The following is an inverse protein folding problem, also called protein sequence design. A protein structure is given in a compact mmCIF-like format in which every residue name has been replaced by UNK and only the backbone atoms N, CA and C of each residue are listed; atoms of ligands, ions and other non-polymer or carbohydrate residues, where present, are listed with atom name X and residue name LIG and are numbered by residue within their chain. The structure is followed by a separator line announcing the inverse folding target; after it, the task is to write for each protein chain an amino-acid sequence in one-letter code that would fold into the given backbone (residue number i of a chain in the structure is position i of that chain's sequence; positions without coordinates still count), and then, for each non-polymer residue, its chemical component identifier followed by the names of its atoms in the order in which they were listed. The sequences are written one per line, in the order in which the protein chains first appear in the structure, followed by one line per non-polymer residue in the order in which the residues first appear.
data_IF_805031676068
#
_entry.id   IF_805031676068
#
_cell.length_a   1.000
_cell.length_b   1.000
_cell.length_c   1.000
_cell.angle_alpha   90.00
_cell.angle_beta   90.00
_cell.angle_gamma   90.00
#
_symmetry.space_group_name_H-M   'P 1'
#
loop_
_entity.id
_entity.type
_entity.pdbx_description
1 polymer ?
#
# COMPACT_ATOMS: atom_id res chain seq x y z
N UNK A 1 8.73 45.10 2.35
CA UNK A 1 9.10 44.26 3.15
C UNK A 1 10.12 43.62 4.33
N UNK A 2 10.69 44.94 3.83
CA UNK A 2 12.36 44.84 4.95
C UNK A 2 11.76 45.00 6.72
N UNK A 3 10.84 45.83 6.81
CA UNK A 3 10.52 46.32 7.97
C UNK A 3 9.27 45.37 8.53
N UNK A 4 8.55 44.69 7.73
CA UNK A 4 7.89 43.27 8.36
C UNK A 4 8.59 42.58 9.55
N UNK A 5 7.70 42.56 10.67
CA UNK A 5 7.99 41.18 11.47
C UNK A 5 7.91 39.75 10.69
N UNK A 6 9.17 39.04 11.26
CA UNK A 6 9.54 38.03 11.09
C UNK A 6 8.14 37.01 10.96
N UNK A 7 7.32 36.69 11.63
CA UNK A 7 6.24 35.91 11.97
C UNK A 7 5.10 36.17 10.61
N UNK A 8 4.91 37.87 10.87
CA UNK A 8 4.17 38.07 9.22
C UNK A 8 4.91 37.82 7.79
N UNK A 9 6.21 37.47 7.55
CA UNK A 9 6.79 37.30 6.42
C UNK A 9 6.64 35.53 6.56
N UNK A 10 6.73 34.96 7.54
CA UNK A 10 6.56 33.60 8.10
C UNK A 10 5.02 33.45 7.42
N UNK A 11 4.11 33.85 7.91
CA UNK A 11 2.81 33.61 7.24
C UNK A 11 2.60 33.90 5.98
N UNK A 12 3.04 34.74 5.71
CA UNK A 12 2.83 34.84 4.40
C UNK A 12 3.21 34.18 3.19
N UNK A 13 4.79 34.09 3.59
CA UNK A 13 5.04 32.04 2.99
C UNK A 13 4.47 31.08 2.92
N UNK A 14 3.66 31.26 4.07
CA UNK A 14 3.19 29.64 4.83
C UNK A 14 2.01 29.48 3.48
N UNK A 15 1.25 30.54 2.65
CA UNK A 15 0.35 30.74 1.35
C UNK A 15 1.26 29.98 0.27
N UNK A 16 2.69 29.81 0.25
CA UNK A 16 3.24 29.04 -0.63
C UNK A 16 3.58 27.65 -0.60
N UNK A 17 2.71 27.10 0.62
CA UNK A 17 2.94 25.97 0.65
C UNK A 17 1.69 25.05 0.05
N UNK A 18 1.99 24.02 -0.42
CA UNK A 18 1.12 23.21 -1.27
C UNK A 18 1.20 22.03 -1.07
N UNK A 19 0.44 21.07 -0.89
CA UNK A 19 0.40 19.28 -1.09
C UNK A 19 1.27 18.99 -1.97
N UNK A 20 2.24 18.17 -1.85
CA UNK A 20 3.15 17.63 -2.28
C UNK A 20 2.57 16.80 -3.83
N UNK A 21 2.79 17.53 -5.16
CA UNK A 21 2.41 16.72 -6.63
C UNK A 21 2.02 14.83 -6.47
N UNK A 22 3.50 14.99 -6.03
CA UNK A 22 2.57 12.89 -5.42
C UNK A 22 1.88 12.20 -4.88
N UNK A 23 1.42 13.06 -3.45
CA UNK A 23 0.88 12.85 -2.42
C UNK A 23 -0.62 12.86 -3.03
N UNK A 24 -1.10 14.06 -4.13
CA UNK A 24 -1.86 14.48 -4.78
C UNK A 24 -2.25 13.19 -5.72
N UNK A 25 -1.38 12.69 -6.49
CA UNK A 25 -0.96 11.60 -7.21
C UNK A 25 -2.01 10.24 -6.65
N UNK A 26 -1.56 10.23 -5.39
CA UNK A 26 -1.41 8.78 -4.65
C UNK A 26 -2.64 8.13 -5.14
N UNK A 27 -3.85 8.78 -5.23
CA UNK A 27 -4.79 8.40 -5.44
C UNK A 27 -5.35 8.24 -6.72
N UNK A 28 -4.48 8.47 -7.72
CA UNK A 28 -4.75 8.58 -9.35
C UNK A 28 -3.76 7.22 -9.70
N UNK A 29 -4.55 7.35 -11.17
CA UNK A 29 -3.65 5.71 -11.66
C UNK A 29 -2.09 6.40 -11.73
N UNK A 30 -1.37 5.25 -11.47
CA UNK A 30 -0.22 5.26 -11.02
C UNK A 30 1.07 5.12 -11.83
N UNK A 31 0.75 4.85 -13.24
CA UNK A 31 1.14 5.10 -14.66
C UNK A 31 1.55 6.17 -15.22
N UNK A 32 0.88 7.47 -14.63
CA UNK A 32 0.90 8.52 -15.24
C UNK A 32 1.26 9.55 -14.07
N UNK A 33 2.12 9.06 -13.05
CA UNK A 33 3.17 9.37 -12.33
C UNK A 33 4.74 9.95 -12.79
N UNK A 34 4.95 10.51 -12.98
CA UNK A 34 6.86 10.99 -13.62
C UNK A 34 7.43 11.76 -12.26
N UNK A 35 8.45 11.40 -12.35
CA UNK A 35 9.67 12.08 -11.41
C UNK A 35 9.61 13.61 -11.46
N UNK A 36 9.60 13.87 -10.15
CA UNK A 36 9.80 14.92 -9.80
C UNK A 36 11.06 15.77 -10.59
N UNK A 37 10.81 16.44 -11.64
CA UNK A 37 11.69 17.51 -12.35
C UNK A 37 12.25 18.63 -11.21
N UNK A 38 13.75 18.14 -11.14
CA UNK A 38 14.82 19.30 -10.72
C UNK A 38 14.06 20.76 -10.88
N UNK A 39 13.39 21.12 -12.30
CA UNK A 39 13.34 22.37 -11.70
C UNK A 39 12.15 22.55 -13.05
N UNK A 40 11.04 22.34 -12.29
CA UNK A 40 9.91 23.10 -12.50
C UNK A 40 9.43 24.10 -13.05
N UNK A 41 8.64 24.74 -13.93
CA UNK A 41 8.83 26.47 -13.79
C UNK A 41 8.13 27.09 -13.01
N UNK A 42 7.62 26.14 -12.02
CA UNK A 42 6.72 26.58 -10.94
C UNK A 42 6.76 26.40 -9.71
N UNK A 43 8.07 26.71 -9.19
CA UNK A 43 9.04 26.21 -7.63
C UNK A 43 8.65 28.17 -6.66
N UNK A 44 7.64 28.09 -6.36
CA UNK A 44 7.20 29.40 -5.45
C UNK A 44 8.21 29.27 -4.27
N UNK A 45 8.30 28.46 -3.20
CA UNK A 45 9.05 28.13 -2.05
C UNK A 45 10.66 28.03 -2.67
N UNK A 46 10.99 27.50 -3.63
CA UNK A 46 12.41 27.08 -3.93
C UNK A 46 12.78 28.64 -4.25
N UNK A 47 12.00 29.55 -4.90
CA UNK A 47 12.28 31.09 -5.39
C UNK A 47 12.49 31.56 -4.21
N UNK A 48 11.79 31.28 -3.47
CA UNK A 48 11.43 32.75 -2.05
C UNK A 48 12.84 32.18 -1.32
N UNK A 49 13.11 31.28 -1.46
CA UNK A 49 14.28 30.66 -0.60
C UNK A 49 15.51 31.52 -1.20
N UNK A 50 15.73 32.27 -2.12
CA UNK A 50 16.91 32.58 -3.03
C UNK A 50 16.69 34.28 -2.96
N UNK A 51 15.71 34.68 -2.21
CA UNK A 51 15.37 36.22 -2.15
C UNK A 51 16.70 37.01 -1.22
N UNK A 52 16.61 35.92 0.37
CA UNK A 52 17.72 36.52 0.98
C UNK A 52 17.77 35.15 2.35
N UNK A 53 18.74 35.63 3.08
CA UNK A 53 18.76 35.00 4.17
C UNK A 53 17.62 34.13 5.14
N UNK A 54 16.67 35.35 5.44
CA UNK A 54 15.62 36.00 6.30
C UNK A 54 14.40 34.45 5.41
N UNK A 55 14.66 35.23 4.17
CA UNK A 55 13.06 34.11 3.63
C UNK A 55 14.01 32.97 3.45
N UNK A 56 14.74 32.45 3.27
CA UNK A 56 15.71 30.74 3.04
C UNK A 56 15.44 30.64 4.52
N UNK A 57 15.94 30.91 5.34
CA UNK A 57 15.53 30.38 7.02
C UNK A 57 13.75 29.87 7.28
N UNK A 58 13.02 31.16 6.55
CA UNK A 58 11.49 30.72 6.76
C UNK A 58 11.24 29.57 6.21
N UNK A 59 11.30 29.69 4.80
CA UNK A 59 10.72 28.36 3.88
C UNK A 59 11.76 27.08 3.98
N UNK A 60 13.05 27.42 4.72
CA UNK A 60 13.31 25.78 4.85
C UNK A 60 12.74 24.73 5.29
N UNK A 61 12.04 24.63 6.12
CA UNK A 61 10.78 23.70 6.66
C UNK A 61 10.46 23.15 5.38
N UNK A 62 9.96 23.91 4.60
CA UNK A 62 8.43 24.31 3.77
C UNK A 62 9.23 23.30 2.59
N UNK A 63 10.72 23.88 2.63
CA UNK A 63 11.12 23.28 1.30
C UNK A 63 11.96 21.76 1.15
N UNK A 64 12.21 21.38 2.21
CA UNK A 64 12.25 19.98 3.09
C UNK A 64 11.27 18.85 3.20
N UNK A 65 9.91 19.60 3.60
CA UNK A 65 8.82 18.62 4.17
C UNK A 65 8.69 17.46 3.62
N UNK A 66 8.81 17.66 2.39
CA UNK A 66 8.81 16.35 1.52
C UNK A 66 10.03 15.97 0.51
N UNK A 67 10.56 14.88 0.92
CA UNK A 67 11.96 14.04 0.25
C UNK A 67 11.36 13.28 -0.60
N UNK A 68 12.02 13.15 -1.91
CA UNK A 68 11.64 11.98 -2.92
C UNK A 68 13.23 11.88 -2.73
N UNK A 69 13.18 10.32 -2.70
CA UNK A 69 14.61 9.99 -3.14
C UNK A 69 14.23 8.50 -4.30
N UNK A 70 15.04 9.54 -5.70
CA UNK A 70 14.61 8.66 -6.30
C UNK A 70 16.41 7.97 -7.04
N UNK A 71 16.15 6.32 -7.41
CA UNK A 71 17.02 5.79 -7.92
C UNK A 71 17.23 4.59 -8.57
N UNK A 72 17.80 4.12 -9.86
CA UNK A 72 17.64 2.99 -10.52
C UNK A 72 17.96 1.52 -10.01
N UNK A 73 19.38 2.27 -9.60
CA UNK A 73 20.26 0.38 -8.64
C UNK A 73 20.77 1.62 -7.32
N UNK A 74 20.62 0.54 -6.22
CA UNK A 74 21.47 1.08 -5.05
C UNK A 74 22.18 0.22 -4.56
N UNK A 75 23.03 0.09 -4.51
CA UNK A 75 24.16 -1.35 -3.74
C UNK A 75 23.94 -0.83 -1.89
N UNK A 76 23.68 -1.95 -1.66
CA UNK A 76 23.79 -1.95 -0.24
C UNK A 76 25.32 -1.21 0.45
N UNK A 77 25.72 -0.19 1.14
CA UNK A 77 26.67 0.11 1.53
C UNK A 77 27.40 -0.43 2.57
N UNK A 78 28.69 -0.95 2.15
CA UNK A 78 29.51 -1.40 3.18
C UNK A 78 30.55 -0.75 3.93
N UNK A 79 30.43 0.52 4.45
CA UNK A 79 31.24 1.60 4.52
C UNK A 79 30.25 1.36 6.55
N UNK A 80 31.32 1.69 7.69
CA UNK A 80 30.89 1.68 8.77
C UNK A 80 29.84 2.95 8.69
N UNK A 81 29.79 3.61 8.70
CA UNK A 81 28.61 4.66 8.53
C UNK A 81 27.84 4.26 7.40
N UNK A 82 26.74 3.49 7.24
CA UNK A 82 25.87 2.99 5.97
C UNK A 82 25.04 4.74 5.82
N UNK A 83 25.14 5.33 6.74
CA UNK A 83 23.92 6.69 6.36
C UNK A 83 25.26 7.64 5.58
N UNK A 84 26.47 7.28 5.80
CA UNK A 84 27.25 8.15 4.92
C UNK A 84 27.35 7.70 3.33
N UNK A 85 26.92 6.41 3.15
CA UNK A 85 26.91 5.64 1.82
C UNK A 85 25.26 6.07 1.34
N UNK A 86 24.19 6.54 1.92
CA UNK A 86 22.78 6.89 1.23
C UNK A 86 23.07 8.55 1.15
N UNK A 87 23.86 9.13 -0.06
CA UNK A 87 23.53 10.44 -0.61
C UNK A 87 22.84 11.76 0.06
N UNK A 88 21.59 10.81 0.01
CA UNK A 88 20.20 11.38 0.45
C UNK A 88 20.22 11.91 2.01
N UNK A 89 20.01 11.01 2.85
CA UNK A 89 20.43 10.35 4.13
C UNK A 89 20.98 11.70 4.67
N UNK A 90 22.79 10.96 3.91
CA UNK A 90 24.17 11.90 4.44
C UNK A 90 23.78 13.55 4.30
N UNK A 91 23.18 13.91 3.29
CA UNK A 91 22.93 15.61 2.85
C UNK A 91 21.80 15.82 4.32
N UNK A 92 20.83 15.05 4.34
CA UNK A 92 19.98 15.63 5.88
C UNK A 92 20.56 16.03 6.73
N UNK A 93 21.08 15.01 7.42
CA UNK A 93 21.96 14.75 8.54
C UNK A 93 22.87 16.01 8.59
N UNK A 94 23.65 15.99 7.65
CA UNK A 94 24.73 17.26 7.54
C UNK A 94 24.38 18.68 7.57
N UNK A 95 22.97 18.84 6.61
CA UNK A 95 22.46 19.83 6.59
C UNK A 95 21.22 20.29 7.79
N UNK A 96 21.06 19.36 8.70
CA UNK A 96 20.77 19.67 9.97
C UNK A 96 19.17 19.86 9.12
N UNK A 97 18.28 19.96 8.32
CA UNK A 97 17.35 19.80 8.02
C UNK A 97 16.49 18.78 8.10
N UNK A 98 16.86 17.48 8.19
CA UNK A 98 16.28 15.87 8.64
C UNK A 98 15.07 16.46 9.63
N UNK A 99 15.03 17.16 10.53
CA UNK A 99 13.79 17.68 11.49
C UNK A 99 13.04 18.22 10.44
N UNK A 100 12.60 18.29 9.65
CA UNK A 100 11.92 19.66 8.61
C UNK A 100 11.12 18.34 7.65
N UNK A 101 11.58 16.86 7.86
CA UNK A 101 11.09 15.92 6.96
C UNK A 101 10.07 15.01 7.35
N UNK A 102 8.83 15.65 6.79
CA UNK A 102 7.63 15.15 7.43
C UNK A 102 6.99 13.43 6.57
N UNK A 103 7.79 13.71 5.24
CA UNK A 103 7.20 12.61 4.18
C UNK A 103 8.55 12.03 3.87
N UNK A 104 8.58 10.91 3.41
CA UNK A 104 10.11 10.40 2.59
C UNK A 104 9.60 9.14 1.82
N UNK A 105 9.74 9.59 -0.03
CA UNK A 105 9.17 8.93 -0.84
C UNK A 105 10.23 8.37 -1.59
N UNK A 106 10.44 6.76 -1.66
CA UNK A 106 11.51 6.12 -2.67
C UNK A 106 10.56 6.11 -3.43
N UNK A 107 11.32 6.27 -4.86
CA UNK A 107 10.80 6.52 -6.61
C UNK A 107 11.97 5.73 -6.94
N UNK A 108 11.47 4.53 -7.86
CA UNK A 108 12.14 3.81 -8.74
C UNK A 108 11.44 3.29 -9.76
N UNK A 109 11.84 4.58 -10.71
CA UNK A 109 11.27 4.49 -12.46
C UNK A 109 12.53 3.64 -13.11
N UNK A 110 12.12 2.45 -13.85
CA UNK A 110 12.74 1.47 -14.14
C UNK A 110 12.47 1.77 -15.74
N UNK A 111 13.60 1.60 -16.72
CA UNK A 111 12.64 1.54 -18.10
C UNK A 111 12.22 0.24 -18.50
N UNK A 112 11.31 0.09 -18.81
CA UNK A 112 10.72 -1.32 -19.67
C UNK A 112 11.36 -1.76 -20.52
N UNK A 113 12.46 -2.75 -20.83
CA UNK A 113 12.79 -3.62 -21.72
C UNK A 113 12.27 -3.35 -23.01
N UNK A 114 12.39 -3.99 -24.11
CA UNK A 114 11.60 -4.09 -25.43
C UNK A 114 11.41 -5.49 -25.33
N UNK A 115 10.52 -6.26 -25.76
CA UNK A 115 10.10 -7.49 -26.55
C UNK A 115 9.86 -8.38 -25.20
N UNK A 116 10.75 -9.58 -25.33
CA UNK A 116 10.32 -10.65 -23.86
C UNK A 116 11.40 -10.04 -22.67
N UNK A 117 11.99 -9.32 -22.72
CA UNK A 117 12.45 -8.77 -21.50
C UNK A 117 11.98 -7.55 -20.88
N UNK A 118 11.54 -7.94 -19.40
CA UNK A 118 11.13 -6.67 -18.81
C UNK A 118 12.00 -5.68 -18.49
N UNK A 119 13.36 -5.72 -18.62
CA UNK A 119 14.46 -4.62 -18.11
C UNK A 119 15.29 -4.85 -19.30
N UNK A 120 15.70 -3.34 -19.84
CA UNK A 120 16.04 -2.98 -20.75
C UNK A 120 17.48 -3.72 -21.19
N UNK A 121 18.52 -4.06 -20.24
CA UNK A 121 19.73 -4.12 -20.26
C UNK A 121 20.00 -5.78 -19.95
N UNK A 122 18.91 -6.33 -19.37
CA UNK A 122 19.39 -7.81 -18.56
C UNK A 122 20.21 -7.87 -17.45
N UNK A 123 20.25 -5.87 -16.74
CA UNK A 123 20.66 -5.71 -15.37
C UNK A 123 19.75 -6.07 -14.39
N UNK A 124 20.56 -5.97 -13.15
CA UNK A 124 19.62 -6.04 -11.69
C UNK A 124 19.51 -4.65 -11.80
N UNK A 125 18.89 -4.33 -11.44
CA UNK A 125 17.53 -2.82 -10.76
C UNK A 125 17.13 -2.96 -9.34
N UNK A 126 16.83 -1.68 -8.81
CA UNK A 126 16.37 -1.91 -7.41
C UNK A 126 17.69 -1.50 -6.43
N UNK A 127 17.31 -2.19 -5.14
CA UNK A 127 18.07 -1.71 -4.27
C UNK A 127 19.15 -3.28 -4.05
N UNK A 128 20.12 -3.19 -3.97
CA UNK A 128 21.05 -4.65 -4.49
C UNK A 128 22.16 -4.95 -3.22
N UNK A 129 22.67 -6.19 -3.12
CA UNK A 129 23.28 -6.28 -2.03
C UNK A 129 24.70 -4.95 -2.15
N UNK A 130 25.68 -5.90 -1.59
CA UNK A 130 27.06 -4.68 -1.65
C UNK A 130 27.68 -5.56 -3.02
N UNK A 131 28.31 -4.99 -3.77
CA UNK A 131 29.10 -5.09 -5.14
C UNK A 131 29.81 -6.06 -5.01
N UNK A 132 30.31 -6.72 -3.89
CA UNK A 132 31.27 -7.93 -3.52
C UNK A 132 30.55 -9.07 -3.64
N UNK A 133 29.41 -9.10 -3.41
CA UNK A 133 28.48 -10.18 -3.20
C UNK A 133 27.24 -10.67 -4.18
N UNK A 134 27.64 -10.06 -5.40
CA UNK A 134 26.91 -10.00 -6.47
C UNK A 134 26.81 -11.35 -7.48
N UNK A 135 25.76 -11.75 -7.25
CA UNK A 135 25.87 -13.38 -8.42
C UNK A 135 26.43 -13.30 -9.62
N UNK A 136 27.39 -13.98 -10.27
CA UNK A 136 27.85 -14.33 -10.58
C UNK A 136 27.72 -14.57 -12.47
N UNK A 137 26.14 -14.55 -12.36
CA UNK A 137 25.27 -13.94 -13.70
C UNK A 137 24.24 -13.62 -13.07
N UNK A 138 24.00 -12.43 -14.13
CA UNK A 138 22.01 -11.68 -14.36
C UNK A 138 21.43 -13.60 -14.22
N UNK A 139 21.15 -14.35 -13.68
CA UNK A 139 19.78 -14.66 -13.56
C UNK A 139 18.91 -14.17 -12.99
N UNK A 140 18.17 -13.34 -14.02
CA UNK A 140 17.33 -12.42 -14.33
C UNK A 140 16.75 -13.43 -13.01
N UNK A 141 16.00 -12.41 -11.35
CA UNK A 141 15.13 -12.73 -10.68
C UNK A 141 13.87 -13.06 -11.36
N UNK A 142 13.66 -12.88 -13.09
CA UNK A 142 12.84 -12.95 -13.97
C UNK A 142 13.02 -14.87 -14.17
N UNK A 143 13.83 -15.27 -14.44
CA UNK A 143 14.54 -16.84 -14.59
C UNK A 143 14.72 -17.92 -13.63
N UNK A 144 14.48 -17.33 -12.59
CA UNK A 144 13.49 -18.10 -11.45
C UNK A 144 12.74 -18.76 -11.20
N UNK A 145 11.45 -18.34 -12.29
CA UNK A 145 10.03 -17.73 -12.42
C UNK A 145 9.95 -19.22 -13.64
N UNK A 146 10.61 -18.99 -15.25
CA UNK A 146 10.42 -20.10 -15.97
C UNK A 146 10.97 -21.69 -15.59
N UNK A 147 11.44 -21.68 -15.20
CA UNK A 147 11.34 -23.45 -14.02
C UNK A 147 10.74 -23.72 -13.42
N UNK A 148 9.91 -22.80 -12.41
CA UNK A 148 8.79 -23.48 -12.18
C UNK A 148 7.11 -23.28 -12.67
N UNK A 149 7.25 -23.39 -13.88
CA UNK A 149 6.08 -23.31 -15.00
C UNK A 149 5.77 -24.39 -15.68
N UNK A 150 6.58 -24.79 -15.98
CA UNK A 150 6.36 -26.24 -16.92
C UNK A 150 6.48 -27.45 -16.00
N UNK A 151 5.48 -27.87 -15.78
CA UNK A 151 4.72 -29.43 -15.74
C UNK A 151 3.41 -29.33 -16.40
N UNK A 152 3.47 -30.63 -17.47
CA UNK A 152 3.80 -31.70 -17.21
C UNK A 152 4.25 -33.31 -18.15
N UNK A 153 5.81 -33.71 -17.72
CA UNK A 153 5.90 -35.14 -18.12
C UNK A 153 5.98 -36.06 -17.78
N UNK A 154 5.50 -37.44 -17.81
CA UNK A 154 5.57 -38.23 -16.81
C UNK A 154 6.90 -38.97 -17.00
N UNK A 155 7.14 -39.96 -15.97
CA UNK A 155 8.18 -41.08 -15.32
C UNK A 155 9.80 -40.50 -15.24
N UNK A 156 9.55 -40.31 -14.18
CA UNK A 156 10.83 -41.70 -13.56
C UNK A 156 10.85 -42.25 -12.31
N UNK A 157 11.08 -43.33 -11.82
CA UNK A 157 11.02 -43.99 -10.25
C UNK A 157 12.51 -43.99 -9.67
N UNK A 158 12.98 -42.95 -8.86
CA UNK A 158 14.09 -43.14 -8.70
C UNK A 158 14.07 -41.95 -7.01
N UNK A 159 14.23 -42.68 -5.83
CA UNK A 159 14.11 -41.97 -4.72
C UNK A 159 16.05 -40.82 -4.66
N UNK A 160 16.43 -40.04 -4.58
CA UNK A 160 17.18 -39.16 -4.28
C UNK A 160 16.37 -38.08 -3.08
N UNK A 161 16.99 -38.02 -2.07
CA UNK A 161 16.56 -36.54 -1.37
C UNK A 161 16.47 -35.22 -1.75
N UNK A 162 15.55 -34.84 -1.91
CA UNK A 162 15.56 -33.20 -2.35
C UNK A 162 15.95 -32.64 -1.31
N UNK A 163 16.96 -32.55 -0.57
CA UNK A 163 17.47 -31.53 0.37
C UNK A 163 16.43 -30.33 0.58
N UNK A 164 15.79 -30.22 1.90
CA UNK A 164 15.18 -29.14 1.63
C UNK A 164 16.06 -27.54 2.15
N UNK A 165 17.16 -27.73 1.98
CA UNK A 165 17.95 -26.58 1.84
C UNK A 165 18.34 -26.03 0.01
N UNK A 166 17.59 -27.40 -0.86
CA UNK A 166 17.58 -27.11 -2.77
C UNK A 166 16.15 -25.95 -2.79
N UNK A 167 15.24 -25.54 -1.63
CA UNK A 167 14.29 -24.46 -1.72
C UNK A 167 14.72 -23.25 -1.36
N UNK A 168 15.72 -22.84 -0.78
CA UNK A 168 16.48 -21.37 -0.02
C UNK A 168 16.15 -20.28 -1.34
N UNK A 169 14.76 -20.01 -0.71
CA UNK A 169 14.57 -18.48 -1.48
C UNK A 169 15.13 -17.55 -0.94
N UNK A 170 16.21 -16.77 -1.37
CA UNK A 170 17.37 -16.07 -1.17
C UNK A 170 16.45 -14.52 -1.00
N UNK A 171 15.93 -14.22 -0.28
CA UNK A 171 15.25 -13.09 0.21
C UNK A 171 16.59 -12.55 1.00
N UNK A 172 17.05 -11.25 0.14
CA UNK A 172 17.75 -9.81 1.01
C UNK A 172 17.29 -9.35 2.01
N UNK A 173 18.33 -9.55 2.97
CA UNK A 173 17.58 -8.32 3.95
C UNK A 173 17.61 -7.05 4.01
N UNK A 174 16.62 -6.38 3.75
CA UNK A 174 16.92 -5.47 2.95
C UNK A 174 16.43 -3.96 4.54
N UNK A 175 16.52 -4.53 5.74
CA UNK A 175 16.03 -3.85 6.83
C UNK A 175 17.30 -2.68 7.48
N UNK A 176 18.07 -3.11 6.86
CA UNK A 176 19.38 -2.02 6.94
C UNK A 176 19.09 -0.50 6.49
N UNK A 177 17.96 -0.43 5.57
CA UNK A 177 17.72 0.61 4.91
C UNK A 177 16.56 1.34 5.44
N UNK A 178 15.82 0.57 6.31
CA UNK A 178 14.74 0.96 7.57
C UNK A 178 15.65 1.79 8.61
N UNK A 179 16.56 0.95 9.53
CA UNK A 179 17.48 0.85 10.45
C UNK A 179 18.40 2.69 10.11
N UNK A 180 18.79 3.03 8.55
CA UNK A 180 19.47 3.66 8.54
C UNK A 180 18.74 5.26 7.94
N UNK A 181 17.45 4.98 7.49
CA UNK A 181 16.60 5.82 7.39
C UNK A 181 16.04 6.52 8.65
N UNK A 182 15.63 5.68 9.34
CA UNK A 182 14.65 6.11 10.86
C UNK A 182 15.78 6.42 12.29
N UNK A 183 17.10 6.52 11.80
CA UNK A 183 18.41 7.28 12.65
C UNK A 183 18.58 8.17 12.09
N UNK A 184 17.89 8.68 11.37
CA UNK A 184 18.58 9.77 10.67
C UNK A 184 17.30 10.91 10.53
N UNK A 185 15.83 10.57 10.43
CA UNK A 185 14.67 11.38 10.00
C UNK A 185 13.80 10.61 10.78
N UNK A 186 12.69 11.84 10.99
CA UNK A 186 11.25 10.96 11.94
C UNK A 186 9.79 10.84 10.75
N UNK A 187 9.61 10.51 9.64
CA UNK A 187 8.84 10.42 9.03
C UNK A 187 7.67 10.51 9.44
N UNK A 188 6.40 11.17 9.87
CA UNK A 188 5.08 11.01 9.59
C UNK A 188 4.27 10.10 8.12
N UNK A 189 5.30 9.73 7.12
CA UNK A 189 4.59 8.94 5.86
C UNK A 189 5.99 8.49 5.09
N UNK A 190 5.77 7.34 4.67
CA UNK A 190 7.46 6.47 3.89
C UNK A 190 5.92 5.95 2.84
N UNK A 191 6.53 6.03 1.55
CA UNK A 191 6.03 5.87 0.26
C UNK A 191 6.71 5.10 -0.43
N UNK A 192 6.59 3.94 -0.97
CA UNK A 192 7.42 3.53 -1.88
C UNK A 192 6.48 3.28 -3.41
N UNK A 193 6.91 3.91 -4.31
CA UNK A 193 6.58 3.78 -5.61
C UNK A 193 7.56 3.62 -6.68
N UNK A 194 7.12 1.83 -7.10
CA UNK A 194 8.16 1.52 -8.14
C UNK A 194 7.42 0.16 -8.30
N UNK A 195 7.88 -0.63 -9.73
CA UNK A 195 7.10 -2.08 -10.24
C UNK A 195 6.88 -2.94 -8.66
N UNK A 196 6.11 -4.15 -9.39
CA UNK A 196 5.54 -4.80 -8.26
C UNK A 196 6.41 -5.44 -7.61
N UNK A 197 7.62 -5.98 -8.05
CA UNK A 197 8.87 -6.47 -7.77
C UNK A 197 9.78 -5.95 -6.93
N UNK A 198 10.24 -4.88 -7.36
CA UNK A 198 10.87 -4.33 -6.37
C UNK A 198 10.42 -3.84 -5.11
N UNK A 199 9.11 -3.02 -5.46
CA UNK A 199 8.11 -2.77 -4.32
C UNK A 199 8.37 -4.02 -2.79
N UNK A 200 8.17 -5.35 -3.51
CA UNK A 200 7.66 -6.47 -2.97
C UNK A 200 9.57 -6.79 -2.29
N UNK A 201 10.81 -6.22 -2.96
CA UNK A 201 11.91 -6.42 -2.73
C UNK A 201 12.54 -5.33 -1.73
N UNK A 202 11.65 -4.32 -1.81
CA UNK A 202 12.19 -3.34 -0.42
C UNK A 202 11.46 -4.10 0.91
N UNK A 203 10.55 -4.86 0.65
CA UNK A 203 9.98 -5.66 2.12
C UNK A 203 10.56 -6.88 2.09
N UNK A 204 11.44 -7.19 1.63
CA UNK A 204 12.56 -8.35 1.73
C UNK A 204 11.66 -9.02 1.21
N UNK A 205 10.77 -9.26 0.25
CA UNK A 205 9.62 -10.26 0.00
C UNK A 205 9.54 -10.42 -1.53
N UNK A 206 8.65 -11.35 -1.61
CA UNK A 206 8.90 -11.74 -3.94
C UNK A 206 7.20 -11.58 -3.96
N UNK A 207 6.98 -11.38 -5.28
CA UNK A 207 5.48 -11.66 -5.63
C UNK A 207 5.30 -12.50 -7.17
N UNK A 208 4.14 -13.43 -7.03
CA UNK A 208 3.88 -14.27 -8.38
C UNK A 208 4.00 -13.09 -9.91
N UNK A 209 5.13 -13.15 -10.77
CA UNK A 209 4.95 -12.19 -12.00
C UNK A 209 4.75 -13.09 -13.49
N UNK A 210 4.04 -14.53 -13.10
CA UNK A 210 3.58 -15.59 -13.75
C UNK A 210 2.63 -14.42 -15.23
N UNK A 211 1.51 -14.04 -14.91
CA UNK A 211 0.91 -12.84 -15.62
C UNK A 211 0.93 -11.79 -15.30
N UNK A 212 1.78 -11.21 -15.03
CA UNK A 212 2.38 -9.62 -14.69
C UNK A 212 2.00 -8.92 -16.12
N UNK A 213 3.03 -9.59 -17.16
CA UNK A 213 2.92 -9.14 -18.99
C UNK A 213 1.43 -9.13 -19.22
N UNK A 214 0.18 -9.53 -18.86
CA UNK A 214 -0.69 -9.04 -19.23
C UNK A 214 -1.43 -8.00 -18.76
N UNK A 215 -1.28 -7.35 -17.64
CA UNK A 215 -1.56 -6.40 -17.12
C UNK A 215 -0.85 -5.14 -17.40
N UNK A 216 0.15 -4.88 -18.14
CA UNK A 216 1.37 -4.39 -18.00
C UNK A 216 1.26 -2.91 -16.88
N UNK A 217 0.84 -3.43 -16.13
CA UNK A 217 1.77 -2.98 -14.49
C UNK A 217 2.36 -1.81 -14.76
N UNK A 218 2.74 -0.26 -14.48
CA UNK A 218 4.05 0.00 -14.53
C UNK A 218 4.41 0.55 -13.29
N UNK A 219 3.47 0.82 -12.10
CA UNK A 219 4.00 1.53 -11.22
C UNK A 219 2.87 0.86 -9.54
N UNK A 220 3.01 0.24 -9.01
CA UNK A 220 2.39 0.36 -7.60
C UNK A 220 3.23 1.20 -6.59
N UNK A 221 2.15 1.54 -5.65
CA UNK A 221 2.25 2.43 -4.21
C UNK A 221 1.84 1.74 -3.34
N UNK A 222 2.83 2.06 -2.37
CA UNK A 222 2.39 1.27 -1.04
C UNK A 222 2.95 2.94 -0.14
N UNK A 223 2.10 3.29 0.64
CA UNK A 223 2.38 4.77 1.78
C UNK A 223 2.09 4.21 3.06
N UNK A 224 3.05 3.87 3.84
CA UNK A 224 2.87 3.99 5.69
C UNK A 224 2.41 5.53 5.79
N UNK A 225 1.75 5.72 6.66
CA UNK A 225 1.10 6.72 7.46
C UNK A 225 0.76 6.47 9.21
N UNK A 226 1.48 7.98 9.84
CA UNK A 226 0.69 8.27 11.06
C UNK A 226 0.43 8.84 11.46
N UNK A 227 -0.26 9.70 12.57
CA UNK A 227 -0.56 10.60 12.96
C UNK A 227 0.53 11.21 13.47
N UNK A 228 0.74 12.60 13.80
CA UNK A 228 2.12 13.38 14.80
C UNK A 228 1.15 13.14 16.50
N UNK A 229 1.83 12.08 16.79
CA UNK A 229 1.09 11.53 18.26
C UNK A 229 2.07 12.49 19.03
N UNK A 230 1.81 13.20 20.25
CA UNK A 230 2.35 14.23 21.03
C UNK A 230 3.48 13.37 22.20
N UNK A 231 3.10 12.21 22.31
CA UNK A 231 3.30 11.11 23.35
C UNK A 231 5.04 10.37 22.47
N UNK A 232 4.88 10.56 21.57
CA UNK A 232 6.09 9.77 20.15
C UNK A 232 7.77 10.19 21.26
N UNK A 233 8.11 11.26 22.48
CA UNK A 233 8.71 11.19 22.96
C UNK A 233 9.23 9.58 23.76
N UNK A 234 8.66 8.87 23.60
CA UNK A 234 9.33 7.19 23.78
C UNK A 234 9.64 6.59 23.02
N UNK A 235 10.91 6.95 22.49
CA UNK A 235 12.16 6.10 22.19
C UNK A 235 11.52 4.72 22.06
N UNK A 236 12.54 4.04 21.10
CA UNK A 236 12.32 2.62 20.65
C UNK A 236 12.35 1.79 21.94
N UNK A 237 10.55 1.54 22.50
CA UNK A 237 10.95 0.33 23.83
C UNK A 237 10.70 -1.07 23.73
N UNK A 238 10.15 -1.43 22.24
CA UNK A 238 9.92 -2.38 22.06
C UNK A 238 11.31 -2.92 20.87
N UNK A 239 12.04 -3.86 20.90
CA UNK A 239 12.76 -4.94 20.32
C UNK A 239 12.35 -4.86 18.86
N UNK A 240 12.80 -4.80 17.89
CA UNK A 240 12.18 -5.32 16.50
C UNK A 240 11.93 -6.58 15.79
N UNK A 241 11.51 -7.13 14.93
CA UNK A 241 11.19 -8.22 14.76
C UNK A 241 12.39 -8.89 14.65
N UNK A 242 13.41 -8.24 14.03
CA UNK A 242 14.83 -8.81 13.39
C UNK A 242 15.62 -8.94 14.71
N UNK A 243 15.61 -8.16 15.45
CA UNK A 243 16.38 -8.30 16.77
C UNK A 243 16.02 -9.33 17.85
N UNK A 244 14.71 -10.04 17.50
CA UNK A 244 14.32 -11.11 18.10
C UNK A 244 15.15 -12.82 17.77
N UNK A 245 15.67 -13.17 18.98
CA UNK A 245 16.33 -14.44 18.69
C UNK A 245 15.33 -15.55 18.43
N UNK A 246 13.91 -15.52 17.83
CA UNK A 246 13.19 -16.42 17.09
C UNK A 246 13.35 -16.55 16.07
N UNK A 247 13.93 -18.04 15.37
CA UNK A 247 13.74 -18.15 13.66
C UNK A 247 12.69 -18.49 13.41
N UNK A 248 12.27 -16.95 12.71
CA UNK A 248 10.80 -17.08 11.43
C UNK A 248 10.90 -17.86 10.29
N UNK A 249 10.39 -18.49 10.04
CA UNK A 249 10.15 -19.08 8.33
C UNK A 249 10.69 -18.08 7.39
N UNK A 250 10.37 -16.93 7.60
CA UNK A 250 10.69 -15.68 6.94
C UNK A 250 11.42 -14.58 6.97
N UNK A 251 11.68 -13.61 6.36
CA UNK A 251 12.97 -12.63 7.22
C UNK A 251 11.88 -11.69 7.37
N UNK A 252 11.91 -10.61 9.00
CA UNK A 252 11.05 -9.69 9.19
C UNK A 252 11.06 -8.46 8.07
N UNK A 253 10.28 -7.69 8.54
CA UNK A 253 9.40 -6.55 7.50
C UNK A 253 9.58 -5.11 8.90
N UNK A 254 11.30 -4.57 9.63
CA UNK A 254 11.13 -3.77 10.28
C UNK A 254 10.46 -2.91 9.97
N UNK A 255 9.98 -2.64 9.03
CA UNK A 255 9.33 -1.05 8.46
C UNK A 255 7.83 -0.82 8.98
N UNK A 256 7.00 -2.51 9.44
CA UNK A 256 6.57 -2.54 9.68
C UNK A 256 6.13 -2.42 11.35
N UNK A 257 7.15 -2.43 11.94
CA UNK A 257 7.26 -2.64 13.32
C UNK A 257 7.88 -1.06 13.91
N UNK A 258 8.62 -0.77 12.78
CA UNK A 258 9.58 0.57 13.43
C UNK A 258 8.81 1.71 14.41
N UNK A 259 7.73 1.92 13.67
CA UNK A 259 6.47 2.95 14.07
C UNK A 259 5.02 2.48 14.48
N UNK A 260 4.22 2.50 15.04
CA UNK A 260 3.14 2.66 15.14
C UNK A 260 2.15 3.47 13.75
N UNK A 261 2.24 2.36 12.92
CA UNK A 261 1.56 3.12 11.43
C UNK A 261 -0.01 2.74 12.17
N UNK A 262 -0.99 3.25 11.61
CA UNK A 262 -1.86 3.82 11.44
C UNK A 262 -3.00 3.69 10.41
N UNK A 263 -2.35 4.02 9.19
CA UNK A 263 -3.03 4.11 7.77
C UNK A 263 -2.27 2.86 6.71
N UNK A 264 -2.78 2.49 6.07
CA UNK A 264 -1.93 1.65 5.12
C UNK A 264 -2.57 1.96 3.85
N UNK A 265 -2.09 2.46 2.30
CA UNK A 265 -2.17 2.71 1.09
C UNK A 265 -1.40 2.14 0.35
N UNK A 266 -2.26 1.45 -0.53
CA UNK A 266 -1.90 0.35 -1.72
C UNK A 266 -2.63 1.07 -2.62
N UNK A 267 -1.85 1.02 -3.90
CA UNK A 267 -2.34 1.21 -5.06
C UNK A 267 -1.64 0.08 -6.12
N UNK A 268 -2.20 -0.72 -6.33
CA UNK A 268 -1.94 -1.81 -7.84
C UNK A 268 -1.93 -1.05 -9.33
N UNK A 269 -2.68 -0.41 -9.15
CA UNK A 269 -3.09 0.78 -10.81
C UNK A 269 -4.28 -0.46 -11.26
N UNK A 270 -4.20 -0.40 -12.64
CA UNK A 270 -4.91 -0.21 -13.75
C UNK A 270 -4.47 -2.08 -13.91
N UNK A 271 -5.95 -2.96 -13.48
CA UNK A 271 -6.12 -3.89 -14.74
C UNK A 271 -6.44 -4.54 -16.17
N UNK A 272 -6.95 -3.12 -16.47
CA UNK A 272 -8.05 -2.77 -17.57
C UNK A 272 -7.14 -3.21 -19.12
N UNK A 273 -6.08 -3.70 -18.78
CA UNK A 273 -5.03 -4.04 -20.57
C UNK A 273 -5.92 -5.66 -20.38
N UNK A 274 -5.66 -5.68 -19.43
CA UNK A 274 -5.74 -7.70 -19.14
C UNK A 274 -7.03 -8.40 -19.98
N UNK A 275 -7.78 -7.41 -19.97
CA UNK A 275 -9.30 -7.68 -21.04
C UNK A 275 -9.27 -7.81 -22.57
N UNK A 276 -8.14 -7.06 -23.09
CA UNK A 276 -7.65 -6.76 -24.36
C UNK A 276 -6.79 -8.72 -24.96
N UNK A 277 -6.91 -9.47 -23.50
CA UNK A 277 -6.00 -10.90 -24.39
C UNK A 277 -7.16 -11.69 -24.26
N UNK A 278 -7.19 -12.83 -24.41
CA UNK A 278 -7.84 -13.89 -24.82
C UNK A 278 -7.87 -14.73 -23.07
N UNK A 279 -9.29 -15.15 -22.92
CA UNK A 279 -9.41 -16.47 -21.92
C UNK A 279 -8.49 -15.39 -20.25
N UNK A 280 -8.83 -14.05 -20.50
CA UNK A 280 -8.46 -13.02 -19.16
C UNK A 280 -8.89 -13.59 -18.02
N UNK A 281 -9.98 -14.47 -17.49
CA UNK A 281 -9.94 -14.97 -16.60
C UNK A 281 -9.04 -16.16 -15.93
N UNK A 282 -8.02 -16.50 -16.90
CA UNK A 282 -7.18 -17.70 -16.33
C UNK A 282 -5.78 -16.61 -15.56
N UNK A 283 -5.64 -15.30 -15.88
CA UNK A 283 -4.54 -14.41 -15.52
C UNK A 283 -4.60 -14.17 -13.82
N UNK A 284 -3.91 -13.77 -13.30
CA UNK A 284 -3.95 -13.00 -12.10
C UNK A 284 -2.36 -12.03 -11.75
N UNK A 285 -2.93 -10.90 -11.07
CA UNK A 285 -2.03 -9.52 -11.19
C UNK A 285 -0.73 -10.02 -10.03
N UNK A 286 0.16 -9.47 -10.70
CA UNK A 286 1.23 -9.40 -9.30
C UNK A 286 0.89 -8.26 -8.08
N UNK A 287 -0.17 -9.19 -7.02
CA UNK A 287 -0.24 -8.69 -5.84
C UNK A 287 0.39 -8.56 -5.08
N UNK A 288 0.50 -7.53 -4.20
CA UNK A 288 1.18 -6.97 -2.80
C UNK A 288 -0.04 -7.54 -1.53
N UNK A 289 -1.26 -7.70 -1.96
CA UNK A 289 -1.67 -8.15 -0.57
C UNK A 289 -1.20 -9.30 0.23
N UNK A 290 -1.20 -10.88 -0.39
CA UNK A 290 -0.61 -11.69 0.21
C UNK A 290 0.96 -11.07 0.67
N UNK A 291 1.52 -10.67 0.14
CA UNK A 291 2.89 -9.96 0.35
C UNK A 291 2.96 -9.44 1.64
N UNK A 292 2.04 -8.78 2.22
CA UNK A 292 1.92 -6.92 3.17
C UNK A 292 1.43 -8.15 4.24
N UNK A 293 0.06 -8.59 3.92
CA UNK A 293 -0.96 -9.39 4.87
C UNK A 293 -0.64 -10.80 5.29
N UNK A 294 0.62 -11.77 5.36
CA UNK A 294 0.96 -12.89 5.69
C UNK A 294 0.63 -12.95 7.01
N UNK A 295 -0.62 -13.68 7.31
CA UNK A 295 -1.00 -13.65 9.35
C UNK A 295 0.15 -14.38 9.99
N UNK A 296 1.12 -15.24 9.56
CA UNK A 296 2.50 -15.73 9.73
C UNK A 296 3.21 -14.77 9.84
N UNK A 297 3.74 -13.63 9.56
CA UNK A 297 4.60 -12.61 9.35
C UNK A 297 4.50 -11.50 10.86
N UNK A 298 5.42 -12.04 11.74
CA UNK A 298 5.48 -11.24 13.28
C UNK A 298 5.70 -9.66 12.86
N UNK A 299 6.11 -9.19 11.66
CA UNK A 299 6.19 -7.82 11.29
C UNK A 299 5.09 -6.74 11.00
N UNK A 300 3.70 -7.90 10.36
CA UNK A 300 2.46 -7.61 10.03
C UNK A 300 1.94 -7.58 10.97
N UNK A 301 1.86 -8.23 12.11
CA UNK A 301 1.46 -8.64 13.24
C UNK A 301 1.39 -7.29 14.13
N UNK A 302 2.58 -6.97 14.66
CA UNK A 302 2.41 -5.51 14.89
C UNK A 302 1.67 -4.73 14.34
N UNK A 303 1.84 -4.25 13.61
CA UNK A 303 1.21 -3.47 12.42
C UNK A 303 0.29 -3.65 12.27
N UNK A 304 -0.82 -4.43 12.39
CA UNK A 304 -2.26 -4.72 12.63
C UNK A 304 -2.93 -4.76 13.71
N UNK A 305 -1.95 -4.65 14.84
CA UNK A 305 -2.47 -4.39 16.03
C UNK A 305 -2.87 -2.47 16.18
N UNK A 306 -1.88 -1.72 15.62
CA UNK A 306 -1.97 0.06 15.38
C UNK A 306 -2.96 0.04 14.16
N UNK A 307 -2.96 -0.69 13.32
CA UNK A 307 -3.56 -0.59 11.79
C UNK A 307 -4.76 0.38 11.88
N UNK A 308 -5.38 1.19 11.54
CA UNK A 308 -6.72 1.63 12.03
C UNK A 308 -7.73 2.23 10.32
N UNK A 309 -7.11 2.57 9.42
CA UNK A 309 -7.34 2.57 8.04
C UNK A 309 -6.58 2.17 7.10
N UNK A 310 -7.14 1.06 5.29
CA UNK A 310 -6.57 0.71 4.74
C UNK A 310 -7.28 1.53 3.65
N UNK A 311 -6.67 1.48 2.87
CA UNK A 311 -7.01 2.49 1.33
C UNK A 311 -6.46 1.54 0.39
N UNK A 312 -7.44 0.83 -0.41
CA UNK A 312 -7.06 0.05 -1.74
C UNK A 312 -7.75 0.35 -2.92
N UNK A 313 -6.54 0.61 -3.92
CA UNK A 313 -6.95 0.96 -5.42
C UNK A 313 -6.45 -0.44 -5.81
N UNK A 314 -7.31 -0.65 -7.21
CA UNK A 314 -7.35 -1.63 -8.10
C UNK A 314 -8.42 -1.36 -9.14
N UNK A 315 -7.96 -0.31 -10.23
CA UNK A 315 -8.81 -0.10 -11.07
C UNK A 315 -9.27 -1.41 -12.34
N UNK A 316 -10.59 -1.87 -12.41
CA UNK A 316 -11.09 -2.35 -12.98
C UNK A 316 -10.69 -3.75 -12.94
N UNK A 317 -10.53 -4.33 -11.64
CA UNK A 317 -9.99 -5.66 -10.69
C UNK A 317 -10.72 -6.84 -11.46
N UNK A 318 -10.03 -8.25 -11.53
CA UNK A 318 -11.25 -9.65 -11.77
C UNK A 318 -11.28 -9.39 -10.32
N UNK A 319 -12.83 -9.99 -10.32
CA UNK A 319 -13.23 -10.18 -9.31
C UNK A 319 -13.34 -10.99 -8.49
N UNK A 320 -12.31 -12.53 -8.84
CA UNK A 320 -11.59 -13.37 -8.11
C UNK A 320 -10.29 -12.60 -7.81
N UNK A 321 -10.06 -11.33 -8.13
CA UNK A 321 -8.84 -10.76 -7.57
C UNK A 321 -9.13 -10.50 -5.77
N UNK A 322 -10.85 -9.65 -5.97
CA UNK A 322 -10.99 -9.17 -4.59
C UNK A 322 -11.40 -10.45 -3.61
N UNK A 323 -12.09 -11.48 -4.33
CA UNK A 323 -12.43 -12.75 -3.80
C UNK A 323 -11.25 -13.38 -2.88
N UNK A 324 -10.02 -14.07 -3.43
CA UNK A 324 -8.77 -14.65 -3.19
C UNK A 324 -7.99 -13.75 -2.48
N UNK A 325 -7.89 -12.21 -2.82
CA UNK A 325 -6.60 -11.79 -2.14
C UNK A 325 -7.04 -10.54 -1.02
N UNK A 326 -8.12 -9.85 -1.61
CA UNK A 326 -9.00 -8.79 -0.47
C UNK A 326 -9.57 -9.28 0.36
N UNK A 327 -10.54 -9.90 0.37
CA UNK A 327 -11.43 -9.93 1.15
C UNK A 327 -10.88 -11.26 2.27
N UNK A 328 -10.37 -11.95 2.14
CA UNK A 328 -9.57 -13.21 3.39
C UNK A 328 -8.24 -12.28 3.85
N UNK A 329 -7.62 -11.77 3.49
CA UNK A 329 -6.56 -10.89 3.97
C UNK A 329 -6.80 -9.74 4.47
N UNK A 330 -8.11 -9.26 4.45
CA UNK A 330 -8.01 -7.74 5.13
C UNK A 330 -7.26 -7.85 6.41
N UNK A 331 -6.73 -6.74 6.75
CA UNK A 331 -6.37 -6.08 8.11
C UNK A 331 -7.41 -5.62 9.02
N UNK A 332 -7.84 -6.16 10.31
CA UNK A 332 -8.75 -5.36 11.30
C UNK A 332 -8.59 -4.17 11.28
N UNK A 333 -9.30 -3.53 10.67
CA UNK A 333 -9.42 -1.75 10.19
C UNK A 333 -10.62 -1.22 10.76
N UNK A 334 -10.39 -0.01 11.24
CA UNK A 334 -11.47 0.68 11.45
C UNK A 334 -12.45 1.28 10.13
N UNK A 335 -11.38 1.88 9.47
CA UNK A 335 -12.02 2.43 7.64
C UNK A 335 -11.38 1.80 6.78
N UNK A 336 -12.43 1.20 5.73
CA UNK A 336 -11.78 0.76 4.68
C UNK A 336 -12.27 1.69 3.48
N UNK A 337 -11.26 1.94 3.07
CA UNK A 337 -11.20 3.11 1.57
C UNK A 337 -11.35 2.03 0.22
N UNK A 338 -12.11 1.86 -0.79
CA UNK A 338 -11.77 0.96 -1.62
C UNK A 338 -12.33 1.44 -2.87
N UNK A 339 -11.15 1.85 -4.05
CA UNK A 339 -11.50 2.45 -5.22
C UNK A 339 -11.43 1.56 -6.62
N UNK A 340 -12.54 1.16 -7.49
CA UNK A 340 -12.31 0.22 -8.58
C UNK A 340 -12.57 0.57 -10.00
N UNK A 341 -12.52 1.83 -9.99
CA UNK A 341 -12.82 2.64 -11.03
C UNK A 341 -12.06 4.10 -11.36
N UNK A 342 -11.86 4.21 -12.58
CA UNK A 342 -10.50 5.41 -12.94
C UNK A 342 -11.20 6.92 -12.45
N UNK A 343 -10.66 7.47 -11.55
CA UNK A 343 -11.27 8.96 -11.71
C UNK A 343 -11.05 9.81 -12.65
N UNK A 344 -10.15 9.86 -13.24
CA UNK A 344 -9.76 10.37 -14.29
C UNK A 344 -10.50 10.62 -16.04
N UNK A 345 -11.34 11.35 -16.44
CA UNK A 345 -11.95 10.72 -17.87
C UNK A 345 -10.84 10.32 -18.74
N UNK A 346 -9.79 10.98 -18.56
CA UNK A 346 -8.60 10.80 -19.85
C UNK A 346 -7.98 9.02 -19.82
N UNK A 347 -8.71 8.34 -18.47
CA UNK A 347 -8.72 6.91 -19.09
C UNK A 347 -9.47 6.53 -19.92
N UNK A 348 -10.43 6.67 -20.01
CA UNK A 348 -11.20 6.34 -21.00
C UNK A 348 -11.04 6.45 -22.62
N UNK A 349 -9.95 7.27 -22.92
CA UNK A 349 -9.74 7.85 -24.34
C UNK A 349 -8.39 7.33 -24.58
N UNK A 350 -7.55 6.43 -23.38
CA UNK A 350 -6.70 6.08 -23.40
C UNK A 350 -6.35 4.72 -24.85
N UNK A 351 -5.48 4.56 -25.59
CA UNK A 351 -4.94 3.75 -26.61
C UNK A 351 -5.25 2.02 -26.17
N UNK A 352 -4.84 2.09 -24.82
CA UNK A 352 -4.95 0.88 -24.71
C UNK A 352 -5.92 0.43 -24.05
N UNK A 353 -7.16 1.00 -24.22
CA UNK A 353 -8.37 0.09 -24.07
C UNK A 353 -9.03 -0.04 -25.70
N UNK A 354 -8.44 0.15 -26.36
CA UNK A 354 -9.12 0.10 -28.21
C UNK A 354 -9.13 -1.45 -28.34
N UNK A 355 -8.98 -2.08 -27.76
CA UNK A 355 -8.99 -3.77 -27.96
C UNK A 355 -10.48 -4.47 -26.75
N UNK A 356 -10.62 -3.34 -25.79
CA UNK A 356 -11.05 -4.05 -24.40
C UNK A 356 -12.44 -4.10 -24.49
N UNK A 357 -13.14 -5.43 -24.76
CA UNK A 357 -14.38 -5.34 -24.51
C UNK A 357 -15.02 -4.64 -22.87
N UNK A 358 -15.72 -3.23 -23.05
CA UNK A 358 -15.85 -2.43 -22.06
C UNK A 358 -17.24 -2.96 -21.10
N UNK A 359 -18.29 -4.09 -21.70
CA UNK A 359 -19.21 -4.66 -20.73
C UNK A 359 -18.44 -5.34 -19.71
N UNK A 360 -17.29 -5.96 -20.54
CA UNK A 360 -16.22 -6.91 -19.37
C UNK A 360 -15.87 -6.51 -18.55
N UNK A 361 -15.21 -5.29 -18.20
CA UNK A 361 -14.95 -4.16 -17.15
C UNK A 361 -16.22 -3.78 -16.68
N UNK A 362 -17.18 -3.46 -16.93
CA UNK A 362 -18.26 -3.32 -16.40
C UNK A 362 -18.82 -4.87 -15.08
N UNK A 363 -18.90 -5.51 -15.62
CA UNK A 363 -19.07 -6.96 -15.68
C UNK A 363 -18.15 -7.13 -14.22
N UNK A 364 -16.81 -7.33 -14.10
CA UNK A 364 -16.43 -7.65 -13.30
C UNK A 364 -16.20 -6.82 -12.35
N UNK A 365 -16.25 -5.71 -12.53
CA UNK A 365 -16.53 -4.32 -11.50
C UNK A 365 -17.67 -4.41 -10.60
N UNK A 366 -19.07 -4.90 -11.37
CA UNK A 366 -19.95 -5.33 -10.51
C UNK A 366 -20.12 -6.87 -9.40
N UNK A 367 -19.55 -7.35 -10.21
CA UNK A 367 -19.04 -8.48 -9.32
C UNK A 367 -18.00 -8.51 -8.19
N UNK A 368 -16.85 -7.70 -8.35
CA UNK A 368 -16.25 -7.14 -7.01
C UNK A 368 -16.81 -6.37 -6.03
N UNK A 369 -17.76 -5.70 -6.53
CA UNK A 369 -18.50 -4.84 -5.40
C UNK A 369 -19.44 -5.68 -4.87
N UNK A 370 -20.30 -6.50 -5.63
CA UNK A 370 -20.88 -7.75 -5.06
C UNK A 370 -20.44 -8.54 -4.07
N UNK A 371 -19.05 -8.84 -3.88
CA UNK A 371 -18.68 -9.22 -2.85
C UNK A 371 -18.19 -8.92 -1.91
N UNK A 372 -17.38 -7.33 -1.59
CA UNK A 372 -17.48 -6.62 -0.79
C UNK A 372 -18.27 -6.26 -0.08
N UNK A 373 -19.38 -6.19 -0.93
CA UNK A 373 -21.28 -6.08 0.10
C UNK A 373 -21.65 -6.76 0.29
N UNK A 374 -21.54 -8.13 0.27
CA UNK A 374 -21.96 -9.17 0.57
C UNK A 374 -20.86 -9.53 1.82
N UNK A 375 -19.57 -9.10 2.31
CA UNK A 375 -18.94 -9.50 2.85
C UNK A 375 -19.08 -8.03 4.16
N UNK A 376 -19.32 -6.80 4.03
CA UNK A 376 -19.26 -5.77 4.77
C UNK A 376 -20.72 -5.94 5.58
N UNK A 377 -22.04 -6.54 4.83
CA UNK A 377 -23.36 -6.94 5.28
C UNK A 377 -23.80 -8.21 6.12
N UNK A 378 -22.37 -9.12 6.03
CA UNK A 378 -22.61 -10.49 6.54
C UNK A 378 -22.85 -9.83 8.19
N UNK A 379 -23.78 -10.67 8.89
CA UNK A 379 -24.18 -10.99 9.96
C UNK A 379 -23.25 -11.37 11.16
N UNK A 380 -22.17 -12.73 10.24
CA UNK A 380 -20.98 -12.54 11.10
C UNK A 380 -19.99 -12.72 10.49
N UNK A 381 -19.03 -11.48 10.85
CA UNK A 381 -17.96 -10.98 10.22
C UNK A 381 -16.97 -12.24 10.41
N UNK A 382 -16.20 -12.18 9.12
CA UNK A 382 -14.87 -12.75 8.83
C UNK A 382 -13.84 -12.14 9.68
N UNK A 383 -12.94 -13.16 9.92
CA UNK A 383 -11.49 -12.84 10.37
C UNK A 383 -11.24 -11.37 9.72
N UNK A 384 -11.15 -10.18 10.19
CA UNK A 384 -10.34 -9.38 10.13
C UNK A 384 -10.92 -7.97 9.50
N UNK A 385 -12.60 -8.60 9.61
CA UNK A 385 -13.83 -7.40 9.11
C UNK A 385 -14.45 -6.78 10.84
N UNK A 386 -14.37 -7.62 11.52
CA UNK A 386 -14.75 -7.19 12.76
C UNK A 386 -15.04 -6.15 13.39
N UNK A 387 -14.10 -5.57 13.34
CA UNK A 387 -13.45 -3.91 13.68
C UNK A 387 -13.81 -2.81 13.07
N UNK A 388 -14.18 -2.88 11.24
CA UNK A 388 -14.79 -2.39 10.38
C UNK A 388 -15.60 -1.55 10.75
N UNK A 389 -16.07 -0.03 10.56
CA UNK A 389 -16.93 0.93 11.27
C UNK A 389 -17.02 1.94 9.66
N UNK A 390 -16.23 1.88 8.99
CA UNK A 390 -16.33 2.67 8.03
C UNK A 390 -15.77 2.09 6.66
N UNK A 391 -17.31 2.31 5.48
CA UNK A 391 -16.65 1.58 4.49
C UNK A 391 -16.23 2.90 3.55
N UNK A 392 -15.95 3.26 2.71
CA UNK A 392 -15.78 4.53 1.75
C UNK A 392 -15.30 3.32 0.43
N UNK A 393 -16.67 4.20 -0.20
CA UNK A 393 -16.41 3.46 -1.96
C UNK A 393 -15.46 4.73 -2.56
N UNK A 394 -14.21 4.77 -3.22
CA UNK A 394 -13.65 5.63 -3.90
C UNK A 394 -14.29 6.64 -5.50
N UNK A 395 -15.01 5.56 -5.72
CA UNK A 395 -15.90 5.71 -7.21
C UNK A 395 -17.22 6.75 -7.58
N UNK A 396 -17.49 7.08 -9.00
CA UNK A 396 -18.32 7.85 -8.99
C UNK A 396 -19.77 7.73 -9.09
N UNK A 397 -20.61 7.62 -8.44
CA UNK A 397 -22.06 7.12 -8.77
C UNK A 397 -22.36 7.04 -9.63
N UNK A 398 -22.41 8.69 -10.89
CA UNK A 398 -23.10 8.40 -12.00
C UNK A 398 -22.22 7.38 -12.90
N UNK A 399 -21.56 6.47 -12.54
CA UNK A 399 -21.17 5.31 -13.33
C UNK A 399 -21.66 4.14 -13.16
N UNK A 400 -22.56 4.15 -11.97
CA UNK A 400 -23.60 3.09 -12.38
C UNK A 400 -23.73 2.01 -11.94
N UNK A 401 -22.62 1.26 -11.13
CA UNK A 401 -22.75 -0.07 -11.32
C UNK A 401 -23.20 -0.47 -9.55
N UNK A 402 -22.80 -0.17 -8.35
CA UNK A 402 -23.39 -0.62 -6.99
C UNK A 402 -24.70 0.14 -6.98
N UNK A 403 -25.06 1.01 -7.54
CA UNK A 403 -26.48 1.88 -7.68
C UNK A 403 -27.28 1.17 -8.18
N UNK A 404 -27.26 0.58 -8.92
CA UNK A 404 -28.17 -0.42 -9.87
C UNK A 404 -28.59 -2.03 -9.60
N UNK A 405 -29.20 -1.53 -8.48
CA UNK A 405 -30.69 -2.04 -7.84
C UNK A 405 -30.63 -3.01 -6.91
N UNK A 406 -29.39 -3.50 -6.22
CA UNK A 406 -29.54 -4.36 -5.06
C UNK A 406 -28.64 -3.75 -3.67
N UNK A 407 -28.13 -2.68 -4.06
CA UNK A 407 -27.57 -1.68 -2.39
C UNK A 407 -28.21 -1.06 -1.77
N UNK A 408 -28.81 0.32 -2.84
CA UNK A 408 -29.61 1.59 -2.04
C UNK A 408 -30.82 0.77 -0.89
N UNK A 409 -31.42 -0.02 -1.07
CA UNK A 409 -32.61 -0.42 -0.82
C UNK A 409 -32.64 -1.57 0.40
N UNK A 410 -31.01 -2.16 0.49
CA UNK A 410 -30.82 -3.15 1.15
C UNK A 410 -29.85 -2.82 2.27
N UNK A 411 -29.24 -1.25 2.20
CA UNK A 411 -27.96 -1.64 3.16
C UNK A 411 -28.51 -0.92 4.49
N UNK A 412 -29.78 0.26 4.44
CA UNK A 412 -30.07 0.88 5.57
C UNK A 412 -31.02 -0.23 6.71
N UNK A 413 -29.89 -0.31 7.79
CA UNK A 413 -30.59 -0.98 9.34
C UNK A 413 -30.05 -2.18 8.97
N UNK A 414 -29.06 -3.06 7.68
CA UNK A 414 -28.98 -4.70 7.88
C UNK A 414 -28.13 -4.40 8.42
N UNK A 415 -27.57 -5.36 10.00
CA UNK A 415 -26.38 -5.56 10.60
C UNK A 415 -25.87 -4.16 11.34
N UNK A 416 -26.46 -3.20 11.52
CA UNK A 416 -26.30 -1.47 11.61
C UNK A 416 -25.64 -0.92 11.27
N UNK A 417 -25.34 -1.20 9.48
CA UNK A 417 -24.94 0.24 8.69
C UNK A 417 -26.22 0.57 7.78
N UNK A 418 -25.37 2.28 7.42
CA UNK A 418 -26.17 2.79 6.80
C UNK A 418 -25.67 3.56 6.02
N UNK A 419 -26.03 4.20 4.97
CA UNK A 419 -25.44 5.00 4.19
C UNK A 419 -25.36 6.67 5.00
N UNK A 420 -24.65 7.11 5.07
CA UNK A 420 -24.08 8.47 5.39
C UNK A 420 -24.01 9.51 4.66
N UNK A 421 -23.56 9.48 3.30
CA UNK A 421 -23.43 9.93 2.53
C UNK A 421 -23.08 9.15 1.05
N UNK A 422 -22.81 9.97 0.01
CA UNK A 422 -22.69 8.97 -1.24
C UNK A 422 -21.61 8.11 -1.69
N UNK A 423 -21.24 6.46 -1.46
CA UNK A 423 -20.33 6.02 -1.30
C UNK A 423 -20.13 5.72 0.17
N UNK A 424 -20.41 6.34 0.90
CA UNK A 424 -19.86 6.39 2.66
C UNK A 424 -20.78 5.58 2.99
N UNK A 425 -20.55 4.26 3.98
CA UNK A 425 -21.37 3.44 4.64
C UNK A 425 -20.34 3.57 6.05
N UNK A 426 -21.73 3.54 7.00
CA UNK A 426 -21.07 3.58 8.54
C UNK A 426 -22.06 2.32 8.89
N UNK A 427 -21.34 1.83 10.22
CA UNK A 427 -21.74 0.94 10.97
C UNK A 427 -22.64 1.91 12.46
N UNK A 428 -22.99 1.57 12.66
CA UNK A 428 -23.58 1.87 13.72
C UNK A 428 -22.82 1.31 14.99
N UNK A 429 -22.55 1.81 16.41
CA UNK A 429 -22.34 1.07 17.25
C UNK A 429 -23.64 0.28 17.79
N UNK A 430 -23.79 -0.92 18.05
CA UNK A 430 -24.74 -1.61 18.71
C UNK A 430 -25.08 -1.17 20.16
N UNK A 431 -26.36 -0.59 20.14
CA UNK A 431 -26.90 -0.01 21.67
C UNK A 431 -26.33 -0.97 22.74
N UNK A 432 -25.04 -0.92 23.39
CA UNK A 432 -24.59 -0.93 24.87
C UNK A 432 -26.27 -1.44 25.57
N UNK A 433 -26.11 -2.43 25.60
CA UNK A 433 -27.77 -3.32 26.59
C UNK A 433 -27.18 -3.19 27.72
N UNK A 434 -27.04 -2.58 28.41
CA UNK A 434 -26.99 -2.43 30.14
C UNK A 434 -27.52 -3.51 30.59
N UNK A 435 -26.17 -4.34 31.07
CA UNK A 435 -26.48 -6.04 31.82
C UNK A 435 -27.47 -6.01 33.08
N UNK A 436 -28.29 -5.00 33.30
CA UNK A 436 -29.77 -4.79 33.73
C UNK A 436 -30.99 -5.30 33.80
N UNK A 437 -30.85 -5.53 31.93
CA UNK A 437 -32.03 -5.28 31.44
C UNK A 437 -32.06 -7.27 30.80
N UNK A 438 -31.12 -8.16 31.51
CA UNK A 438 -31.53 -9.51 31.27
C UNK A 438 -31.60 -10.37 32.49
N UNK A 439 -31.76 -9.61 33.75
CA UNK A 439 -32.74 -10.11 34.64
C UNK A 439 -33.79 -9.79 34.71
N UNK A 440 -34.44 -9.16 34.06
CA UNK A 440 -36.34 -8.61 34.14
C UNK A 440 -37.14 -9.73 33.12
N UNK A 441 -36.35 -10.39 32.41
CA UNK A 441 -37.03 -11.33 31.51
C UNK A 441 -37.72 -13.12 32.15
N UNK A 442 -36.81 -13.38 33.71
CA UNK A 442 -36.84 -14.70 34.25
C UNK A 442 -38.21 -14.65 35.95
N UNK A 443 -38.91 -13.22 35.55
CA UNK A 443 -39.77 -12.95 36.68
C UNK A 443 -41.44 -13.26 36.45
N UNK A 444 -41.81 -13.56 35.69
CA UNK A 444 -43.62 -13.87 35.61
C UNK A 444 -43.81 -15.15 34.81
N UNK A 445 -43.93 -16.36 35.92
CA UNK A 445 -44.38 -17.20 36.38
C UNK A 445 -45.33 -17.63 37.62
N UNK A 446 -46.62 -16.94 37.70
CA UNK A 446 -47.32 -17.31 38.48
C UNK A 446 -48.89 -16.95 37.83
N UNK A 447 -50.23 -17.81 37.68
CA UNK A 447 -51.11 -16.95 38.01
C UNK A 447 -52.10 -17.58 36.13
N UNK A 448 -52.61 -18.66 35.66
CA UNK A 448 -53.77 -18.95 35.77
C UNK A 448 -54.36 -20.44 35.63
N UNK A 449 -54.93 -21.34 36.60
CA UNK A 449 -55.29 -22.38 36.77
C UNK A 449 -56.62 -22.02 35.81
N UNK A 450 -57.31 -22.97 35.02
CA UNK A 450 -58.65 -23.44 34.82
C UNK A 450 -59.33 -23.01 34.47
N UNK A 451 -59.85 -23.55 33.05
CA UNK A 451 -61.74 -23.50 32.92
C UNK A 451 -61.90 -24.22 31.78
N UNK A 452 -62.16 -26.23 32.21
CA UNK A 452 -63.23 -26.78 31.63
C UNK A 452 -63.69 -26.39 30.03
N UNK A 453 -64.14 -27.02 28.95
CA UNK A 453 -64.82 -28.07 28.90
C UNK A 453 -63.97 -29.25 27.70
#
# INVERSE_FOLDING_TARGET
MQHLPNELIAHILSFLDSDSSLERGLYRDPSKISRPVHSAKDTPIKNSSLVCRLWRRSVMHLLFRHVVWCFHRFYKPTCQDIVAGVGVLDFLRRSGVSKHVESFTIFMDIPRGSGQHRYADGQFWGLLPPESHQPERPMSWNLLWSVLTQEPQQADQGGQERSEEERGRQHWDNNWLWHALFDVIEPLRVTLISSPDLVASLLSRTVDLSSDWAFNSTYYIISLSRQPDITDLHKRTNALPSESPVRESHLPIDLFAIRDWTSLFINEGSFAPVYSTYEFFHYSPATLLPVIFEPTDTSFNVMRSTLKSLSYIAIFPLSHHIADFLIPNCPPVEHLFVQLMPKNRDFWESDGLSRVNLSDLWLECDASYSLLMRQILDPVPQPGWEKLKVFESGDAPTEGVWRRGFYDAYIDGVNGWREESEGVFIRDALPDVPADELESIDGNHDGMEALEI
#
